data_IF_996342838523
#
_entry.id   IF_996342838523
#
_cell.length_a   1.000
_cell.length_b   1.000
_cell.length_c   1.000
_cell.angle_alpha   90.00
_cell.angle_beta   90.00
_cell.angle_gamma   90.00
#
_symmetry.space_group_name_H-M   'P 1'
#
loop_
_entity.id
_entity.type
_entity.pdbx_description
1 polymer ?
#
# COMPACT_ATOMS: atom_id res chain seq x y z
N UNK A 1 -7.33 17.49 7.51
CA UNK A 1 -7.95 18.51 6.99
C UNK A 1 -7.17 20.10 7.27
N UNK A 2 -6.80 20.75 6.81
CA UNK A 2 -5.90 22.11 6.73
C UNK A 2 -6.61 23.22 7.57
N UNK A 3 -7.09 22.58 9.14
CA UNK A 3 -7.58 24.22 9.63
C UNK A 3 -6.53 24.39 10.96
N UNK A 4 -5.81 23.40 11.09
CA UNK A 4 -4.66 23.96 11.75
C UNK A 4 -3.73 25.18 11.34
N UNK A 5 -3.61 24.84 9.92
CA UNK A 5 -2.64 26.01 9.52
C UNK A 5 -3.31 27.02 9.39
N UNK A 6 -4.97 27.04 9.70
CA UNK A 6 -5.14 28.84 9.76
C UNK A 6 -4.77 29.38 11.23
N UNK A 7 -4.48 28.10 12.41
CA UNK A 7 -3.84 28.43 13.51
C UNK A 7 -2.43 29.26 13.38
N UNK A 8 -1.49 28.85 12.78
CA UNK A 8 -0.63 28.89 11.82
C UNK A 8 -0.35 29.94 11.72
N UNK A 9 -0.92 30.39 10.66
CA UNK A 9 -0.88 31.94 9.47
C UNK A 9 -1.63 33.06 10.60
N UNK A 10 -2.36 32.67 11.72
CA UNK A 10 -2.91 33.59 12.99
C UNK A 10 -1.95 34.01 13.95
N UNK A 11 -0.63 32.75 13.82
CA UNK A 11 0.32 33.02 15.16
C UNK A 11 1.36 33.65 14.31
N UNK A 12 1.37 33.81 12.95
CA UNK A 12 2.33 35.06 12.01
C UNK A 12 1.65 36.10 11.70
N UNK A 13 0.73 36.50 12.46
CA UNK A 13 0.11 38.04 12.15
C UNK A 13 -1.25 37.90 11.05
N UNK A 14 -1.19 37.37 10.04
CA UNK A 14 -2.13 36.87 8.96
C UNK A 14 -3.76 36.69 9.45
N UNK A 15 -4.30 37.62 8.96
CA UNK A 15 -5.50 37.73 9.72
C UNK A 15 -6.66 36.21 9.29
N UNK A 16 -7.31 35.84 10.33
CA UNK A 16 -8.18 34.25 9.75
C UNK A 16 -9.12 34.64 8.69
N UNK A 17 -9.29 35.73 9.08
CA UNK A 17 -10.39 36.27 7.37
C UNK A 17 -9.44 36.22 5.92
N UNK A 18 -8.61 36.28 5.91
CA UNK A 18 -7.69 36.22 4.61
C UNK A 18 -6.89 34.77 4.23
N UNK A 19 -6.88 33.98 5.71
CA UNK A 19 -6.21 32.80 5.54
C UNK A 19 -7.35 31.51 5.27
N UNK A 20 -8.74 31.64 5.81
CA UNK A 20 -9.92 31.20 5.08
C UNK A 20 -10.32 31.35 4.19
N UNK A 21 -9.97 32.84 3.32
CA UNK A 21 -10.65 32.90 1.67
C UNK A 21 -9.27 32.15 0.89
N UNK A 22 -7.92 32.40 1.26
CA UNK A 22 -6.93 31.58 0.72
C UNK A 22 -7.56 30.11 0.35
N UNK A 23 -7.75 29.54 1.47
CA UNK A 23 -7.55 27.99 2.00
C UNK A 23 -9.26 27.18 1.43
N UNK A 24 -10.33 28.71 0.74
CA UNK A 24 -11.56 27.76 0.61
C UNK A 24 -11.88 27.39 1.62
N UNK A 25 -11.89 28.39 3.08
CA UNK A 25 -12.74 27.44 4.17
C UNK A 25 -13.57 28.90 4.42
N UNK A 26 -14.72 28.78 4.89
CA UNK A 26 -15.78 29.54 5.75
C UNK A 26 -15.15 30.07 7.15
N UNK A 27 -15.37 31.08 7.39
CA UNK A 27 -14.66 31.79 8.80
C UNK A 27 -16.05 30.87 10.20
N UNK A 28 -16.86 31.07 9.64
CA UNK A 28 -18.01 30.20 10.41
C UNK A 28 -17.88 28.76 10.94
N UNK A 29 -17.15 27.75 9.73
CA UNK A 29 -16.72 26.41 9.59
C UNK A 29 -15.29 26.14 10.36
N UNK A 30 -14.20 27.25 10.33
CA UNK A 30 -13.04 27.45 10.92
C UNK A 30 -13.38 27.54 12.52
N UNK A 31 -14.33 28.50 12.74
CA UNK A 31 -14.23 28.66 14.42
C UNK A 31 -14.92 27.56 15.13
N UNK A 32 -16.09 27.41 14.23
CA UNK A 32 -16.75 25.57 14.98
C UNK A 32 -16.20 24.56 15.33
N UNK A 33 -14.72 24.59 13.88
CA UNK A 33 -14.10 23.57 14.47
C UNK A 33 -12.74 24.00 15.35
N UNK A 34 -12.66 25.34 15.52
CA UNK A 34 -11.87 25.25 16.61
C UNK A 34 -11.99 25.31 18.20
N UNK A 35 -13.64 25.60 18.23
CA UNK A 35 -14.47 24.80 19.27
C UNK A 35 -14.11 23.30 19.72
N UNK A 36 -14.40 22.40 18.75
CA UNK A 36 -14.32 21.05 18.89
C UNK A 36 -12.82 20.53 17.72
N UNK A 37 -11.85 20.91 18.02
CA UNK A 37 -10.94 20.53 16.82
C UNK A 37 -10.91 18.70 16.53
N UNK A 38 -10.62 18.13 17.49
CA UNK A 38 -10.83 16.64 17.68
C UNK A 38 -12.16 15.97 17.35
N UNK A 39 -12.93 15.66 16.80
CA UNK A 39 -13.64 14.66 17.08
C UNK A 39 -13.73 13.41 17.51
N UNK A 40 -14.82 12.89 17.78
CA UNK A 40 -15.01 11.45 18.41
C UNK A 40 -14.33 10.51 17.54
N UNK A 41 -14.48 10.30 16.50
CA UNK A 41 -13.85 9.46 15.08
C UNK A 41 -12.53 9.76 15.19
N UNK A 42 -11.83 10.53 15.56
CA UNK A 42 -10.44 11.28 15.38
C UNK A 42 -9.87 10.48 16.55
N UNK A 43 -10.41 10.82 17.58
CA UNK A 43 -10.25 9.51 19.13
C UNK A 43 -10.41 8.39 18.67
N UNK A 44 -11.35 8.03 17.94
CA UNK A 44 -11.54 6.28 18.04
C UNK A 44 -10.43 5.83 17.02
N UNK A 45 -9.97 6.58 15.97
CA UNK A 45 -8.91 6.78 14.97
C UNK A 45 -7.64 6.73 15.45
N UNK A 46 -7.48 7.33 16.43
CA UNK A 46 -6.25 7.46 17.39
C UNK A 46 -6.19 6.43 18.13
N UNK A 47 -6.81 5.55 18.84
CA UNK A 47 -6.81 4.41 19.78
C UNK A 47 -6.69 3.42 19.08
N UNK A 48 -7.32 3.29 17.83
CA UNK A 48 -7.03 1.98 16.89
C UNK A 48 -6.17 1.70 16.53
N UNK A 49 -5.28 3.05 15.99
CA UNK A 49 -4.18 2.78 15.46
C UNK A 49 -2.91 2.74 16.74
N UNK A 50 -3.23 3.18 17.81
CA UNK A 50 -2.16 3.29 18.65
C UNK A 50 -2.01 1.64 19.35
N UNK A 51 -3.09 0.27 19.09
CA UNK A 51 -3.28 -0.43 19.25
C UNK A 51 -2.65 -1.34 18.44
N UNK A 52 -3.41 -0.82 16.86
CA UNK A 52 -2.14 -1.38 15.73
C UNK A 52 -0.78 -1.36 15.69
N UNK A 53 -0.24 -0.52 16.42
CA UNK A 53 1.16 0.17 15.74
C UNK A 53 1.95 -0.91 17.42
N UNK A 54 1.07 -1.06 18.05
CA UNK A 54 1.56 -2.41 19.80
C UNK A 54 1.61 -3.48 18.70
N UNK A 55 0.32 -4.38 18.60
CA UNK A 55 0.72 -5.17 17.34
C UNK A 55 1.85 -5.34 16.47
N UNK A 56 1.54 -4.34 15.64
CA UNK A 56 3.03 -4.32 14.30
C UNK A 56 4.15 -4.54 15.41
N UNK A 57 4.36 -3.79 16.52
CA UNK A 57 5.98 -3.53 17.20
C UNK A 57 5.89 -4.92 17.71
N UNK A 58 4.95 -5.81 18.41
CA UNK A 58 5.55 -7.04 18.58
C UNK A 58 6.01 -8.39 17.04
N UNK A 59 4.93 -7.93 16.14
CA UNK A 59 4.87 -8.68 14.54
C UNK A 59 5.25 -8.10 13.81
N UNK A 60 6.35 -7.55 13.29
CA UNK A 60 7.06 -6.83 12.48
C UNK A 60 6.11 -7.42 10.90
N UNK A 61 5.96 -8.80 11.19
CA UNK A 61 5.74 -9.46 10.04
C UNK A 61 3.75 -9.57 9.41
N UNK A 62 3.45 -8.93 10.72
CA UNK A 62 2.11 -9.04 10.43
C UNK A 62 1.78 -7.40 9.95
N UNK A 63 0.92 -7.85 8.04
CA UNK A 63 0.36 -6.37 7.68
C UNK A 63 -0.85 -5.97 8.07
N UNK A 64 -1.52 -5.34 7.57
CA UNK A 64 -2.57 -5.10 7.99
C UNK A 64 -3.85 -5.65 8.30
N UNK A 65 -3.89 -6.46 7.50
CA UNK A 65 -5.05 -7.94 7.62
C UNK A 65 -5.10 -8.29 8.65
N UNK A 66 -3.17 -8.95 9.06
CA UNK A 66 -3.05 -9.98 10.27
C UNK A 66 -3.86 -9.07 11.49
N UNK A 67 -3.55 -7.09 11.59
CA UNK A 67 -3.41 -6.42 12.53
C UNK A 67 -5.15 -6.40 12.54
N UNK A 68 -5.52 -6.82 11.70
CA UNK A 68 -7.26 -6.32 11.93
C UNK A 68 -7.79 -7.62 12.65
N UNK A 69 -7.16 -8.64 12.33
CA UNK A 69 -7.81 -9.83 13.28
C UNK A 69 -7.43 -10.01 14.36
N UNK A 70 -6.18 -9.67 14.90
CA UNK A 70 -5.60 -9.45 16.43
C UNK A 70 -6.43 -8.25 17.14
N UNK A 71 -6.80 -7.13 16.32
CA UNK A 71 -7.58 -5.79 16.96
C UNK A 71 -9.08 -6.37 17.33
N UNK A 72 -9.66 -7.46 16.65
CA UNK A 72 -10.65 -7.65 16.43
C UNK A 72 -10.63 -8.92 18.08
N UNK A 73 -9.87 -9.89 18.04
CA UNK A 73 -9.29 -10.64 19.47
C UNK A 73 -9.08 -9.88 20.80
N UNK A 74 -8.76 -8.74 20.52
CA UNK A 74 -8.29 -7.31 21.55
C UNK A 74 -9.82 -6.60 21.57
N UNK A 75 -10.87 -7.06 21.28
CA UNK A 75 -12.92 -6.35 21.32
C UNK A 75 -12.63 -4.86 20.64
N UNK A 76 -11.73 -4.40 19.80
CA UNK A 76 -11.66 -3.17 18.68
C UNK A 76 -13.04 -3.73 17.68
N UNK A 77 -13.76 -2.97 17.63
CA UNK A 77 -15.28 -2.81 16.60
C UNK A 77 -14.33 -1.88 15.22
N UNK A 78 -13.44 -2.36 14.31
CA UNK A 78 -13.31 -2.03 12.99
C UNK A 78 -13.58 -2.98 11.75
N UNK A 79 -13.96 -2.29 10.83
CA UNK A 79 -13.42 -2.63 9.66
C UNK A 79 -12.19 -2.92 8.90
N UNK A 80 -12.07 -3.81 8.39
CA UNK A 80 -10.39 -4.28 7.93
C UNK A 80 -10.22 -2.99 6.77
N UNK A 81 -10.88 -2.15 6.23
CA UNK A 81 -10.83 -1.06 5.38
C UNK A 81 -10.14 -0.24 5.87
N UNK A 82 -10.83 0.02 7.69
CA UNK A 82 -10.52 0.91 8.25
C UNK A 82 -8.93 0.73 9.00
N UNK A 83 -8.83 0.14 9.10
CA UNK A 83 -7.20 -0.43 9.68
C UNK A 83 -6.38 -0.32 8.53
N UNK A 84 -6.48 -0.72 7.47
CA UNK A 84 -5.87 -0.84 6.41
C UNK A 84 -5.71 0.88 5.81
N UNK A 85 -6.33 1.13 5.77
CA UNK A 85 -6.31 3.18 5.27
C UNK A 85 -5.34 3.45 6.48
N UNK A 86 -5.73 3.31 8.51
CA UNK A 86 -5.02 3.82 9.03
C UNK A 86 -3.45 3.42 9.05
N UNK A 87 -3.41 1.94 8.98
CA UNK A 87 -1.73 1.60 8.95
C UNK A 87 -0.72 2.34 7.71
N UNK A 88 -1.73 2.52 6.72
CA UNK A 88 -0.72 3.06 5.30
C UNK A 88 -0.52 4.36 6.09
N UNK A 89 -1.65 4.84 6.67
CA UNK A 89 -1.43 6.29 7.11
C UNK A 89 0.05 6.54 7.90
N UNK A 90 0.35 5.69 8.71
CA UNK A 90 1.17 5.42 9.75
C UNK A 90 2.92 4.56 9.20
N UNK A 91 2.45 4.58 8.33
CA UNK A 91 3.56 3.19 7.37
C UNK A 91 3.93 2.12 7.83
N UNK A 92 2.79 1.20 8.40
CA UNK A 92 2.42 -0.31 8.80
C UNK A 92 2.31 -1.08 8.11
N UNK A 93 3.67 -1.43 7.66
CA UNK A 93 3.52 -2.66 6.23
C UNK A 93 4.59 -3.83 6.85
N UNK A 94 4.03 -4.93 6.64
CA UNK A 94 4.34 -6.59 7.01
C UNK A 94 5.98 -6.32 6.63
N UNK A 95 7.01 -6.26 7.10
CA UNK A 95 8.59 -6.69 6.83
C UNK A 95 8.78 -7.29 5.34
N UNK A 96 7.82 -8.62 5.12
CA UNK A 96 8.16 -9.99 4.15
C UNK A 96 7.10 -9.34 2.84
N UNK A 97 6.20 -8.55 3.44
CA UNK A 97 5.51 -8.28 1.78
C UNK A 97 6.03 -7.01 1.49
N UNK A 98 6.83 -7.40 0.35
CA UNK A 98 7.49 -6.25 -0.31
C UNK A 98 6.10 -7.20 -1.90
N UNK A 99 5.57 -6.18 -2.05
CA UNK A 99 5.07 -6.20 -3.53
C UNK A 99 5.28 -6.08 -4.36
N UNK A 100 6.14 -7.81 -5.47
CA UNK A 100 7.08 -7.72 -6.37
C UNK A 100 6.53 -7.20 -7.41
N UNK A 101 6.96 -6.36 -7.48
CA UNK A 101 6.32 -5.09 -8.98
C UNK A 101 5.92 -6.35 -9.89
N UNK A 102 4.85 -6.12 -10.66
CA UNK A 102 4.39 -7.43 -11.70
C UNK A 102 5.26 -7.18 -13.25
N UNK A 103 6.73 -6.71 -12.71
CA UNK A 103 7.21 -6.49 -14.06
C UNK A 103 8.77 -5.80 -13.55
N UNK A 104 9.00 -7.19 -13.21
CA UNK A 104 10.12 -7.56 -13.16
C UNK A 104 10.90 -7.19 -14.85
N UNK A 105 11.57 -6.49 -15.27
CA UNK A 105 12.61 -6.29 -16.45
C UNK A 105 13.33 -7.56 -16.59
N UNK A 106 13.53 -8.51 -17.05
CA UNK A 106 14.10 -9.59 -17.26
C UNK A 106 15.58 -8.99 -17.04
N UNK A 107 16.44 -9.38 -16.40
CA UNK A 107 18.34 -9.51 -16.31
C UNK A 107 19.01 -9.66 -17.96
N UNK A 108 19.90 -8.97 -18.30
CA UNK A 108 20.59 -8.62 -19.50
C UNK A 108 20.66 -10.72 -19.84
N UNK A 109 20.29 -10.70 -21.46
CA UNK A 109 20.31 -12.05 -21.50
C UNK A 109 21.72 -13.05 -21.07
N UNK A 110 21.71 -14.25 -20.50
CA UNK A 110 22.49 -15.14 -19.50
C UNK A 110 23.59 -15.50 -21.48
N UNK A 111 22.88 -15.56 -22.29
CA UNK A 111 23.71 -16.59 -23.56
C UNK A 111 23.32 -15.38 -24.84
N UNK A 112 24.33 -15.83 -25.40
CA UNK A 112 23.94 -15.12 -26.96
C UNK A 112 22.37 -15.48 -28.02
N UNK A 113 22.09 -14.65 -28.35
CA UNK A 113 20.70 -14.75 -29.27
C UNK A 113 21.68 -14.83 -30.72
N UNK A 114 21.58 -16.45 -30.64
CA UNK A 114 22.25 -16.80 -31.87
C UNK A 114 21.40 -16.36 -33.24
N UNK A 115 19.48 -16.23 -32.90
CA UNK A 115 18.94 -16.08 -34.01
C UNK A 115 18.43 -15.06 -34.20
N UNK A 116 18.55 -13.82 -33.18
CA UNK A 116 18.40 -12.61 -33.01
C UNK A 116 17.05 -12.21 -32.98
N UNK A 117 15.99 -12.86 -32.41
CA UNK A 117 14.56 -13.04 -32.28
C UNK A 117 14.15 -13.51 -33.83
N UNK A 118 15.00 -13.99 -34.79
CA UNK A 118 14.44 -14.58 -36.14
C UNK A 118 13.89 -15.56 -36.11
N UNK A 119 12.56 -16.21 -35.75
CA UNK A 119 12.35 -17.67 -35.76
C UNK A 119 11.77 -18.33 -36.93
N UNK A 120 11.88 -17.31 -38.03
CA UNK A 120 11.79 -18.04 -39.50
C UNK A 120 12.89 -19.05 -40.12
N UNK A 121 12.17 -20.18 -40.91
CA UNK A 121 13.29 -20.69 -41.53
C UNK A 121 12.79 -21.08 -42.96
N UNK A 122 13.80 -20.91 -43.62
CA UNK A 122 13.31 -21.23 -44.90
C UNK A 122 13.68 -23.13 -45.42
N UNK A 123 13.49 -23.64 -44.90
CA UNK A 123 13.23 -25.01 -45.10
C UNK A 123 13.17 -25.53 -43.89
N UNK A 124 12.92 -27.51 -43.89
CA UNK A 124 12.61 -28.14 -42.36
C UNK A 124 14.46 -28.15 -41.92
N UNK A 125 14.54 -28.31 -40.48
CA UNK A 125 16.35 -28.72 -40.26
C UNK A 125 17.21 -27.71 -40.22
N UNK A 126 16.44 -26.28 -40.41
CA UNK A 126 17.30 -24.83 -40.09
C UNK A 126 17.51 -24.51 -39.31
N UNK A 127 16.08 -24.49 -38.44
CA UNK A 127 15.95 -23.76 -36.87
C UNK A 127 15.01 -24.88 -36.54
N UNK A 128 15.75 -25.13 -35.00
CA UNK A 128 15.27 -25.82 -34.02
C UNK A 128 14.57 -24.94 -32.72
N UNK A 129 13.07 -24.98 -32.35
CA UNK A 129 13.01 -24.44 -31.08
C UNK A 129 12.35 -25.34 -30.28
N UNK A 130 12.76 -25.12 -28.77
CA UNK A 130 12.18 -26.35 -28.18
C UNK A 130 11.26 -25.26 -26.78
N UNK A 131 9.91 -25.82 -26.12
CA UNK A 131 9.68 -25.45 -25.57
C UNK A 131 9.57 -26.28 -24.57
N UNK A 132 9.83 -25.65 -22.93
CA UNK A 132 9.68 -26.11 -21.86
C UNK A 132 8.23 -26.34 -21.14
N UNK A 133 7.46 -27.38 -21.17
CA UNK A 133 6.18 -27.67 -20.91
C UNK A 133 5.74 -27.69 -19.38
N UNK A 134 5.33 -27.91 -18.34
CA UNK A 134 5.15 -27.79 -17.49
C UNK A 134 3.56 -28.59 -17.14
N UNK A 135 3.41 -29.76 -16.58
CA UNK A 135 2.26 -31.03 -16.61
C UNK A 135 1.61 -30.76 -15.51
N UNK A 136 0.85 -30.67 -14.51
CA UNK A 136 0.34 -31.19 -13.71
C UNK A 136 -0.23 -32.08 -13.24
N UNK A 137 0.57 -32.69 -12.47
CA UNK A 137 0.06 -34.57 -11.59
C UNK A 137 0.03 -34.46 -10.52
N UNK A 138 -1.04 -35.94 -10.19
CA UNK A 138 -1.76 -36.02 -9.12
C UNK A 138 -0.28 -35.99 -7.94
N UNK A 139 0.74 -36.05 -8.11
CA UNK A 139 2.06 -35.98 -7.41
C UNK A 139 2.65 -34.92 -7.31
N UNK A 140 2.65 -33.86 -7.79
CA UNK A 140 3.18 -32.73 -8.47
C UNK A 140 3.42 -32.00 -9.69
N UNK A 141 4.12 -31.29 -10.29
CA UNK A 141 4.34 -31.25 -11.77
C UNK A 141 5.71 -31.87 -12.41
N UNK A 142 5.45 -32.31 -13.60
CA UNK A 142 6.21 -32.86 -14.61
C UNK A 142 6.83 -31.94 -15.55
N UNK A 143 8.00 -31.53 -15.37
CA UNK A 143 8.53 -31.11 -16.75
C UNK A 143 8.90 -31.43 -17.97
N UNK A 144 8.41 -31.07 -19.27
CA UNK A 144 8.84 -32.16 -20.22
C UNK A 144 9.22 -31.01 -21.48
N UNK A 145 10.73 -31.17 -21.95
CA UNK A 145 11.03 -30.24 -23.08
C UNK A 145 10.19 -31.17 -24.41
N UNK A 146 9.60 -30.49 -25.43
CA UNK A 146 9.13 -30.77 -26.42
C UNK A 146 10.59 -30.16 -27.81
#
# INVERSE_FOLDING_TARGET
>A
MMYPLVLDLAADRIPVAVACRVLGFSKQAFYKWREEPVSQRDWDDAHLINAALEIHAGDPEFGYRFIADELADLGFEAGENRVGRLCSLQGVYSAFAKKRGLTVRPGPPVHDDLVRRDFTATGPNRLWLTDISEHRTARGSSTSAR
#
